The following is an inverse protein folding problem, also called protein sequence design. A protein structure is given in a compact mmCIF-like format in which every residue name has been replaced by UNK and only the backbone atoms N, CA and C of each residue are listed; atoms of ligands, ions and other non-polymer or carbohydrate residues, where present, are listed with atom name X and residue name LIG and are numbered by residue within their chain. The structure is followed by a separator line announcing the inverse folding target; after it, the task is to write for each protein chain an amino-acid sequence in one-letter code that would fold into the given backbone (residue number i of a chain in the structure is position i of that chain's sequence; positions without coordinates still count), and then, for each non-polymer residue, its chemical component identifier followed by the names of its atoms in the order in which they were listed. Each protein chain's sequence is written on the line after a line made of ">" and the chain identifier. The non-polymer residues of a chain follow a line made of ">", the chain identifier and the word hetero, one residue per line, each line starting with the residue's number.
data_IF_463919670262
#
_entry.id   IF_463919670262
#
_cell.length_a   1.000
_cell.length_b   1.000
_cell.length_c   1.000
_cell.angle_alpha   90.00
_cell.angle_beta   90.00
_cell.angle_gamma   90.00
#
_symmetry.space_group_name_H-M   'P 1'
#
loop_
_entity.id
_entity.type
_entity.pdbx_description
1 polymer ?
#
# COMPACT_ATOMS: atom_id res chain seq x y z
N UNK A 1 19.51 -0.62 1.05
CA UNK A 1 20.10 -1.64 1.73
C UNK A 1 18.81 -2.39 2.67
N UNK A 2 19.14 -3.69 2.60
CA UNK A 2 17.81 -4.61 3.25
C UNK A 2 17.49 -3.51 4.73
N UNK A 3 16.58 -3.50 4.70
CA UNK A 3 16.00 -3.19 5.91
C UNK A 3 16.21 -3.88 7.26
N UNK A 4 17.09 -3.40 8.90
CA UNK A 4 17.03 -4.27 9.64
C UNK A 4 16.24 -4.98 10.36
N UNK A 5 16.28 -6.15 11.00
CA UNK A 5 14.87 -7.02 11.54
C UNK A 5 14.45 -6.02 12.80
N UNK A 6 15.22 -5.36 13.87
CA UNK A 6 14.26 -4.04 14.68
C UNK A 6 13.86 -2.94 14.16
N UNK A 7 14.17 -2.64 12.78
CA UNK A 7 12.90 -1.90 12.23
C UNK A 7 11.96 -2.44 11.46
N UNK A 8 11.96 -3.82 11.57
CA UNK A 8 10.95 -4.55 10.73
C UNK A 8 10.13 -4.74 12.16
N UNK A 9 10.23 -4.92 12.93
CA UNK A 9 9.78 -5.19 14.49
C UNK A 9 8.66 -4.13 14.01
N UNK A 10 9.68 -2.66 14.46
CA UNK A 10 8.88 -1.39 15.18
C UNK A 10 7.80 -0.73 14.18
N UNK A 11 8.55 -1.36 12.73
CA UNK A 11 7.08 -0.67 11.74
C UNK A 11 5.85 -1.82 11.61
N UNK A 12 6.33 -3.24 12.37
CA UNK A 12 5.17 -4.38 12.24
C UNK A 12 4.19 -4.11 13.65
N UNK A 13 4.71 -3.66 14.61
CA UNK A 13 3.94 -3.33 15.88
C UNK A 13 3.66 -1.80 15.74
N UNK A 14 3.92 -0.84 15.17
CA UNK A 14 2.85 0.23 14.39
C UNK A 14 1.63 -0.15 13.89
N UNK A 15 1.49 -0.47 12.66
CA UNK A 15 0.77 -0.81 11.98
C UNK A 15 -0.04 -2.35 12.74
N UNK A 16 0.28 -2.84 13.41
CA UNK A 16 -0.86 -3.66 14.19
C UNK A 16 -1.31 -2.71 15.32
N UNK A 17 -0.65 -1.70 15.70
CA UNK A 17 -0.67 -0.79 16.79
C UNK A 17 -2.13 0.41 16.10
N UNK A 18 -2.06 0.22 15.23
CA UNK A 18 -3.04 1.30 13.98
C UNK A 18 -2.75 2.91 14.11
N UNK A 19 -1.29 2.88 14.26
CA UNK A 19 -0.35 4.48 14.35
C UNK A 19 -0.26 5.20 12.84
N UNK A 20 -0.43 6.13 12.76
CA UNK A 20 -0.10 6.50 11.43
C UNK A 20 1.20 6.59 11.47
N UNK A 21 1.90 6.01 10.18
CA UNK A 21 3.27 5.94 9.89
C UNK A 21 4.00 7.42 9.36
N UNK A 22 4.66 7.10 9.68
CA UNK A 22 5.75 8.07 9.64
C UNK A 22 6.03 9.00 7.45
N UNK A 23 6.84 9.75 7.09
CA UNK A 23 7.32 9.76 5.75
C UNK A 23 8.52 8.75 5.83
N UNK A 24 9.47 8.66 6.99
CA UNK A 24 10.34 8.16 6.48
C UNK A 24 10.06 6.23 6.83
N UNK A 25 8.75 6.33 7.54
CA UNK A 25 9.05 4.55 7.82
C UNK A 25 7.93 4.29 6.52
N UNK A 26 7.42 5.17 5.28
CA UNK A 26 7.15 4.89 4.37
C UNK A 26 8.23 4.57 3.26
N UNK A 27 8.96 5.25 3.37
CA UNK A 27 10.37 5.47 2.93
C UNK A 27 11.08 4.14 2.96
N UNK A 28 10.98 3.87 4.27
CA UNK A 28 12.10 2.48 4.84
C UNK A 28 10.91 0.96 3.74
N UNK A 29 9.29 1.18 3.89
CA UNK A 29 8.59 -0.01 3.42
C UNK A 29 9.02 -0.24 1.38
N UNK A 30 9.33 1.32 1.20
CA UNK A 30 9.34 1.28 -0.24
C UNK A 30 10.61 0.76 -0.54
N UNK A 31 11.79 0.87 0.18
CA UNK A 31 13.46 0.20 0.05
C UNK A 31 13.60 -1.23 0.15
N UNK A 32 12.00 -1.94 0.67
CA UNK A 32 12.06 -3.36 1.26
C UNK A 32 11.76 -4.14 0.43
N UNK A 33 13.05 -5.29 0.02
CA UNK A 33 12.48 -6.05 -1.07
C UNK A 33 11.48 -7.40 -0.76
N UNK A 34 11.28 -7.60 0.89
CA UNK A 34 10.62 -8.23 1.51
C UNK A 34 8.87 -8.44 1.05
N UNK A 35 8.81 -9.31 0.25
CA UNK A 35 7.13 -8.80 -0.34
C UNK A 35 6.08 -9.54 0.87
N UNK A 36 6.85 -10.79 1.03
CA UNK A 36 5.86 -11.59 1.62
C UNK A 36 5.24 -10.94 3.16
N UNK A 37 6.78 -10.30 3.82
CA UNK A 37 6.38 -9.63 5.00
C UNK A 37 5.31 -7.90 4.98
N UNK A 38 5.55 -7.52 3.82
CA UNK A 38 4.86 -6.26 2.98
C UNK A 38 3.60 -6.68 3.14
N UNK A 39 3.20 -8.33 2.15
CA UNK A 39 1.75 -8.44 2.16
C UNK A 39 1.07 -9.00 3.43
N UNK A 40 1.96 -9.37 4.23
CA UNK A 40 1.31 -10.00 5.48
C UNK A 40 0.73 -8.95 6.32
N UNK A 41 1.13 -7.57 6.32
CA UNK A 41 1.33 -6.60 7.50
C UNK A 41 -0.15 -5.57 6.21
N UNK A 42 0.13 -5.56 5.15
CA UNK A 42 -1.14 -5.01 4.32
C UNK A 42 -2.14 -5.76 4.40
N UNK A 43 -2.43 -7.15 3.85
CA UNK A 43 -3.12 -8.08 4.59
C UNK A 43 -3.86 -8.02 5.46
N UNK A 44 -3.36 -8.25 6.67
CA UNK A 44 -3.91 -7.85 8.48
C UNK A 44 -4.68 -6.67 8.02
N UNK A 45 -4.09 -5.20 8.14
CA UNK A 45 -5.25 -3.59 7.98
C UNK A 45 -6.19 -4.29 6.53
N UNK A 46 -6.17 -4.88 5.46
CA UNK A 46 -7.27 -5.25 5.18
C UNK A 46 -8.08 -6.17 5.13
N UNK A 47 -8.19 -7.22 5.94
CA UNK A 47 -9.25 -7.70 6.54
C UNK A 47 -9.58 -7.15 7.57
N UNK A 48 -8.82 -6.60 8.58
CA UNK A 48 -9.53 -6.45 9.67
C UNK A 48 -10.02 -4.98 9.35
N UNK A 49 -10.17 -4.40 8.16
CA UNK A 49 -11.29 -3.63 7.38
C UNK A 49 -12.33 -3.91 6.83
N UNK A 50 -12.31 -4.74 6.40
CA UNK A 50 -12.91 -5.22 4.75
C UNK A 50 -13.41 -6.82 5.04
N UNK A 51 -13.13 -7.50 6.30
CA UNK A 51 -13.48 -8.60 6.57
C UNK A 51 -12.65 -9.20 4.68
N UNK A 52 -13.46 -10.93 5.09
CA UNK A 52 -13.44 -11.33 3.23
C UNK A 52 -13.90 -10.32 2.09
N UNK A 53 -15.00 -9.64 2.19
CA UNK A 53 -15.52 -9.36 1.24
C UNK A 53 -14.59 -8.24 0.26
N UNK A 54 -14.96 -8.50 -0.71
CA UNK A 54 -13.99 -7.60 -2.31
C UNK A 54 -15.35 -6.90 -2.92
N UNK A 55 -15.08 -5.55 -3.16
CA UNK A 55 -16.23 -4.48 -3.79
C UNK A 55 -15.99 -4.67 -5.52
N UNK A 56 -16.82 -4.80 -6.25
CA UNK A 56 -16.31 -4.54 -7.54
C UNK A 56 -17.88 -2.91 -8.19
N UNK A 57 -17.47 -2.89 -9.34
CA UNK A 57 -18.13 -1.63 -9.89
C UNK A 57 -18.44 -1.99 -11.02
N UNK A 58 -20.13 -2.16 -11.66
CA UNK A 58 -20.08 -2.17 -13.22
C UNK A 58 -20.08 -0.73 -13.84
N UNK A 59 -18.80 -0.70 -14.59
CA UNK A 59 -19.14 0.90 -15.03
C UNK A 59 -18.88 0.76 -17.07
N UNK A 60 -19.32 1.92 -17.32
CA UNK A 60 -18.80 2.09 -18.98
C UNK A 60 -17.81 3.38 -18.95
N UNK A 61 -16.97 3.34 -19.67
CA UNK A 61 -16.10 4.31 -20.02
C UNK A 61 -16.83 4.75 -21.46
N UNK A 62 -16.57 6.38 -21.50
CA UNK A 62 -17.16 6.17 -22.86
C UNK A 62 -15.94 7.41 -23.75
N UNK A 63 -14.60 7.39 -24.22
CA UNK A 63 -13.64 8.05 -24.27
C UNK A 63 -14.36 8.64 -25.91
N UNK A 64 -15.02 9.88 -26.04
CA UNK A 64 -15.28 10.60 -27.05
C UNK A 64 -13.94 10.67 -28.00
N UNK A 65 -12.67 11.42 -27.48
CA UNK A 65 -11.78 11.50 -28.01
C UNK A 65 -10.30 11.22 -27.57
N UNK A 66 -9.52 10.74 -28.00
CA UNK A 66 -8.24 10.90 -27.20
C UNK A 66 -6.97 11.95 -27.49
N UNK A 67 -7.25 12.66 -28.15
CA UNK A 67 -7.09 14.00 -28.55
C UNK A 67 -6.71 14.68 -27.56
N UNK A 68 -5.27 15.46 -26.95
CA UNK A 68 -5.26 16.26 -25.39
C UNK A 68 -4.22 16.68 -25.90
N UNK A 69 -4.16 18.38 -25.46
CA UNK A 69 -3.60 19.47 -25.63
C UNK A 69 -2.05 19.53 -24.72
N UNK A 70 -2.48 18.77 -23.70
CA UNK A 70 -1.80 18.52 -22.50
C UNK A 70 -0.52 17.61 -22.66
N UNK A 71 0.59 18.35 -22.39
CA UNK A 71 1.79 17.66 -22.29
C UNK A 71 2.28 16.84 -21.13
N UNK A 72 1.32 15.98 -20.91
CA UNK A 72 1.48 14.85 -19.87
C UNK A 72 3.31 14.11 -19.59
N UNK A 73 3.65 14.27 -18.70
CA UNK A 73 5.41 14.02 -19.03
C UNK A 73 5.07 12.14 -18.78
#
# INVERSE_FOLDING_TARGET
>A
MALTESRKAELSEKIVARERLTRADGEDLYDSDDLAWLGALAHGVRTEKNGTSTFFNVNRHLNLTNVCTASCA
#
